data_IF_786231687150
#
_entry.id   IF_786231687150
#
_cell.length_a   1.000
_cell.length_b   1.000
_cell.length_c   1.000
_cell.angle_alpha   90.00
_cell.angle_beta   90.00
_cell.angle_gamma   90.00
#
_symmetry.space_group_name_H-M   'P 1'
#
loop_
_entity.id
_entity.type
_entity.pdbx_description
1 polymer ?
#
# COMPACT_ATOMS: atom_id res chain seq x y z
N UNK A 1 0.47 0.01 8.23
CA UNK A 1 -0.11 -1.58 8.56
C UNK A 1 1.17 -2.08 8.69
N UNK A 2 1.17 -3.04 9.76
CA UNK A 2 2.21 -3.48 9.99
C UNK A 2 2.34 -5.32 8.83
N UNK A 3 3.38 -5.75 8.96
CA UNK A 3 3.28 -7.06 8.42
C UNK A 3 2.31 -8.46 8.36
N UNK A 4 2.27 -8.28 9.64
CA UNK A 4 1.65 -9.08 10.31
C UNK A 4 -0.27 -8.71 10.14
N UNK A 5 -0.48 -8.08 9.98
CA UNK A 5 -2.00 -7.39 9.24
C UNK A 5 -1.70 -7.87 7.94
N UNK A 6 -0.78 -7.88 6.95
CA UNK A 6 -1.31 -8.62 5.52
C UNK A 6 -0.89 -10.04 5.63
N UNK A 7 -0.24 -10.17 6.84
CA UNK A 7 -0.10 -11.99 6.61
C UNK A 7 -1.61 -12.63 7.28
N UNK A 8 -1.99 -11.95 7.84
CA UNK A 8 -3.27 -12.27 8.23
C UNK A 8 -4.58 -12.46 7.51
N UNK A 9 -4.22 -12.00 6.04
CA UNK A 9 -5.37 -11.40 5.37
C UNK A 9 -5.54 -12.89 4.21
N UNK A 10 -6.26 -13.01 3.82
CA UNK A 10 -6.67 -13.86 2.72
C UNK A 10 -5.95 -13.24 1.46
N UNK A 11 -5.46 -14.53 0.39
CA UNK A 11 -4.96 -13.75 -1.32
C UNK A 11 -5.67 -12.71 -1.65
N UNK A 12 -7.27 -13.06 -1.68
CA UNK A 12 -8.42 -12.46 -1.94
C UNK A 12 -7.88 -11.22 -1.59
N UNK A 13 -8.38 -10.68 -0.42
CA UNK A 13 -8.47 -9.56 0.67
C UNK A 13 -7.09 -8.65 0.06
N UNK A 14 -6.11 -9.00 0.49
CA UNK A 14 -4.93 -8.59 0.01
C UNK A 14 -4.63 -8.00 -1.33
N UNK A 15 -4.70 -8.88 -2.53
CA UNK A 15 -5.24 -8.31 -3.82
C UNK A 15 -5.89 -6.78 -3.83
N UNK A 16 -7.13 -7.04 -2.71
CA UNK A 16 -8.02 -5.86 -3.11
C UNK A 16 -7.14 -4.45 -1.99
N UNK A 17 -6.64 -4.88 -1.16
CA UNK A 17 -6.18 -4.23 -0.31
C UNK A 17 -4.56 -3.63 -1.17
N UNK A 18 -4.10 -4.09 -1.63
CA UNK A 18 -3.07 -3.55 -2.60
C UNK A 18 -3.63 -2.36 -3.41
N UNK A 19 -4.49 -3.02 -4.11
CA UNK A 19 -5.13 -2.06 -5.02
C UNK A 19 -5.75 -0.70 -4.39
N UNK A 20 -6.24 -0.92 -3.37
CA UNK A 20 -6.76 0.36 -2.91
C UNK A 20 -5.53 1.38 -1.89
N UNK A 21 -4.01 0.83 -1.60
CA UNK A 21 -3.53 1.40 -1.53
C UNK A 21 -2.47 2.18 -2.71
N UNK A 22 -2.45 1.95 -4.30
CA UNK A 22 -1.73 2.36 -4.83
C UNK A 22 -3.00 3.18 -5.64
N UNK A 23 -4.24 3.30 -5.19
CA UNK A 23 -4.91 4.08 -5.63
C UNK A 23 -5.03 5.45 -4.34
N UNK A 24 -4.50 5.26 -3.56
CA UNK A 24 -4.01 6.01 -2.41
C UNK A 24 -3.03 6.71 -2.74
N UNK A 25 -1.80 6.21 -3.16
CA UNK A 25 -0.32 6.77 -3.58
C UNK A 25 -0.90 7.46 -4.60
N UNK A 26 -1.58 7.24 -5.71
CA UNK A 26 -1.74 8.24 -6.83
C UNK A 26 -2.52 9.53 -6.61
N UNK A 27 -3.31 8.91 -5.35
CA UNK A 27 -4.53 10.51 -5.26
C UNK A 27 -2.98 11.79 -4.51
N UNK A 28 -2.34 10.80 -3.83
CA UNK A 28 -1.59 11.66 -2.58
C UNK A 28 -0.40 12.38 -3.76
N UNK A 29 -0.25 11.79 -4.47
CA UNK A 29 0.75 12.94 -5.84
C UNK A 29 0.09 13.33 -6.27
N UNK A 30 -1.10 13.28 -6.49
CA UNK A 30 -1.88 14.16 -7.65
C UNK A 30 -1.83 15.38 -6.60
N UNK A 31 -2.34 15.44 -5.57
CA UNK A 31 -2.19 16.52 -4.19
C UNK A 31 -0.98 17.00 -4.42
N UNK A 32 0.39 16.09 -3.66
CA UNK A 32 1.13 17.24 -3.81
C UNK A 32 1.48 17.92 -5.16
N UNK A 33 1.29 17.13 -6.35
CA UNK A 33 1.43 17.99 -7.73
C UNK A 33 1.14 19.35 -7.71
N UNK A 34 -0.41 19.49 -7.29
CA UNK A 34 -1.56 20.03 -6.97
C UNK A 34 -1.20 21.17 -5.86
N UNK A 35 0.46 20.77 -4.96
CA UNK A 35 0.07 22.16 -3.74
C UNK A 35 -0.94 21.86 -2.65
N UNK A 36 -1.74 20.81 -2.98
CA UNK A 36 -2.69 20.39 -2.07
C UNK A 36 -2.13 19.82 -0.41
N UNK A 37 -0.60 19.06 -0.69
CA UNK A 37 -0.04 18.28 0.24
C UNK A 37 0.86 19.05 0.59
N UNK A 38 1.33 19.38 1.88
CA UNK A 38 2.47 20.17 2.32
C UNK A 38 3.48 19.13 2.92
N UNK A 39 3.41 17.56 2.83
CA UNK A 39 3.93 17.04 3.75
C UNK A 39 4.23 15.36 2.65
N UNK A 40 5.20 15.11 2.47
CA UNK A 40 5.34 14.04 1.50
C UNK A 40 5.61 12.46 2.12
N UNK A 41 5.29 13.12 3.43
CA UNK A 41 5.69 11.60 4.35
C UNK A 41 4.36 10.49 3.85
N UNK A 42 3.88 11.07 4.22
CA UNK A 42 2.18 10.14 3.55
C UNK A 42 2.37 8.84 2.92
N UNK A 43 3.36 10.14 1.63
CA UNK A 43 3.49 9.21 0.29
C UNK A 43 4.20 8.06 0.44
N UNK A 44 5.27 8.15 1.65
CA UNK A 44 6.52 7.13 1.67
C UNK A 44 5.87 6.26 2.76
N UNK A 45 5.03 6.60 3.79
CA UNK A 45 4.15 5.57 4.39
C UNK A 45 3.40 4.73 3.86
N UNK A 46 2.80 5.39 2.36
CA UNK A 46 1.92 4.30 1.65
C UNK A 46 2.92 3.33 0.63
N UNK A 47 3.79 4.12 0.40
CA UNK A 47 4.52 3.18 -0.39
C UNK A 47 5.17 2.37 0.52
N UNK A 48 5.60 2.17 1.68
CA UNK A 48 5.81 1.07 2.44
C UNK A 48 5.36 0.07 2.56
N UNK A 49 3.56 0.29 2.72
CA UNK A 49 2.58 -0.73 3.00
C UNK A 49 2.60 -1.17 2.08
N UNK A 50 2.69 -0.26 0.64
CA UNK A 50 2.15 -1.18 -0.60
C UNK A 50 3.56 -2.58 -0.60
N UNK A 51 4.85 -1.80 -0.67
CA UNK A 51 5.85 -2.87 -0.60
C UNK A 51 5.68 -4.41 0.65
N UNK A 52 4.97 -3.91 1.56
CA UNK A 52 5.42 -5.40 2.27
C UNK A 52 3.72 -5.61 1.86
N UNK A 53 3.05 -5.28 1.48
CA UNK A 53 1.68 -6.06 1.23
C UNK A 53 2.06 -7.10 0.01
N UNK A 54 3.10 -6.26 -0.87
CA UNK A 54 3.42 -7.65 -2.29
C UNK A 54 4.22 -8.29 -1.82
N UNK A 55 5.17 -8.11 -0.81
CA UNK A 55 6.15 -8.99 -0.40
C UNK A 55 5.39 -10.14 0.69
N UNK A 56 4.15 -10.13 1.29
CA UNK A 56 3.42 -11.29 2.11
C UNK A 56 2.31 -11.82 0.65
N UNK A 57 2.01 -11.17 -0.06
CA UNK A 57 1.55 -11.57 -1.34
C UNK A 57 2.90 -12.88 -1.97
N UNK A 58 3.54 -12.20 -2.71
CA UNK A 58 4.85 -12.93 -3.08
C UNK A 58 4.98 -13.98 -2.27
N UNK A 59 4.89 -14.34 -0.45
CA UNK A 59 5.03 -15.30 -0.21
C UNK A 59 3.84 -16.60 -0.09
N UNK A 60 2.70 -15.53 -0.05
CA UNK A 60 1.21 -16.98 -0.11
C UNK A 60 1.43 -17.24 -1.51
N UNK A 61 1.80 -16.92 -2.36
CA UNK A 61 1.96 -17.55 -3.51
C UNK A 61 3.30 -18.70 -3.68
N UNK A 62 4.00 -18.41 -2.71
CA UNK A 62 4.99 -19.62 -2.97
C UNK A 62 4.60 -20.79 -2.03
N UNK A 63 3.91 -20.62 -0.84
CA UNK A 63 3.49 -21.60 -0.50
C UNK A 63 2.57 -22.86 -0.79
#
# INVERSE_FOLDING_TARGET
MKAKEFAAMKPEELTAKIAELKEELFNLRFRLATGQLENSMQIAAVKRDIARAMTVQTQQSKA
#
